data_IF_049556658928
#
_entry.id   IF_049556658928
#
_cell.length_a   1.000
_cell.length_b   1.000
_cell.length_c   1.000
_cell.angle_alpha   90.00
_cell.angle_beta   90.00
_cell.angle_gamma   90.00
#
_symmetry.space_group_name_H-M   'P 1'
#
loop_
_entity.id
_entity.type
_entity.pdbx_description
1 polymer ?
#
# COMPACT_ATOMS: atom_id res chain seq x y z
N UNK A 1 -18.51 -12.88 -7.97
CA UNK A 1 -17.08 -13.55 -7.48
C UNK A 1 -16.98 -14.96 -6.36
N UNK A 2 -15.83 -15.70 -6.45
CA UNK A 2 -16.20 -16.82 -5.24
C UNK A 2 -16.03 -15.67 -4.20
N UNK A 3 -16.57 -16.48 -3.16
CA UNK A 3 -16.05 -16.06 -1.34
C UNK A 3 -14.91 -15.69 -1.05
N UNK A 4 -14.19 -17.16 -1.84
CA UNK A 4 -12.91 -16.99 -1.19
C UNK A 4 -11.86 -16.22 -2.30
N UNK A 5 -12.09 -15.75 -3.11
CA UNK A 5 -11.37 -14.81 -3.68
C UNK A 5 -11.06 -13.04 -3.24
N UNK A 6 -13.02 -13.26 -2.60
CA UNK A 6 -12.97 -11.74 -1.98
C UNK A 6 -12.72 -11.35 -0.75
N UNK A 7 -12.54 -12.71 0.07
CA UNK A 7 -11.35 -12.95 1.34
C UNK A 7 -10.02 -12.98 1.20
N UNK A 8 -9.30 -13.09 -0.49
CA UNK A 8 -8.17 -12.95 -0.64
C UNK A 8 -7.70 -11.44 -1.00
N UNK A 9 -8.59 -10.95 -1.59
CA UNK A 9 -8.35 -9.30 -1.85
C UNK A 9 -8.48 -8.68 -0.60
N UNK A 10 -9.57 -8.83 0.29
CA UNK A 10 -9.63 -8.12 1.39
C UNK A 10 -8.57 -8.31 2.79
N UNK A 11 -7.50 -9.79 2.67
CA UNK A 11 -6.49 -9.73 3.44
C UNK A 11 -5.06 -9.51 2.59
N UNK A 12 -5.23 -8.98 1.18
CA UNK A 12 -3.66 -8.84 -0.03
C UNK A 12 -4.21 -6.93 0.83
N UNK A 13 -5.58 -6.82 0.39
CA UNK A 13 -5.51 -5.33 0.99
C UNK A 13 -4.97 -4.69 2.51
N UNK A 14 -5.36 -5.04 3.16
CA UNK A 14 -4.57 -4.66 4.70
C UNK A 14 -3.05 -4.65 4.88
N UNK A 15 -2.53 -6.08 4.12
CA UNK A 15 -1.17 -6.24 4.32
C UNK A 15 -0.57 -5.07 3.20
N UNK A 16 -1.12 -4.72 2.52
CA UNK A 16 -0.85 -3.46 1.37
C UNK A 16 -0.88 -2.28 2.19
N UNK A 17 -1.85 -2.44 2.95
CA UNK A 17 -1.77 -0.69 3.89
C UNK A 17 -0.89 -0.69 4.48
N UNK A 18 -0.53 -2.05 5.19
CA UNK A 18 0.69 -2.03 6.25
C UNK A 18 1.88 -1.83 6.25
N UNK A 19 2.50 -2.33 4.76
CA UNK A 19 3.54 -2.68 3.98
C UNK A 19 3.63 -1.14 3.78
N UNK A 20 2.94 0.04 2.93
CA UNK A 20 2.57 1.59 2.39
C UNK A 20 2.90 2.42 3.69
N UNK A 21 2.33 1.95 5.12
CA UNK A 21 2.37 2.87 6.23
C UNK A 21 3.84 2.72 6.70
N UNK A 22 4.64 1.50 6.71
CA UNK A 22 6.34 1.30 7.01
C UNK A 22 7.29 1.98 6.27
N UNK A 23 6.56 1.57 4.39
CA UNK A 23 7.67 2.13 3.87
C UNK A 23 7.32 4.05 3.91
N UNK A 24 6.15 4.86 4.03
CA UNK A 24 6.45 5.70 4.40
C UNK A 24 6.92 6.26 5.66
N UNK A 25 6.85 5.90 6.94
CA UNK A 25 7.71 6.07 7.96
C UNK A 25 8.70 5.63 7.65
N UNK A 26 9.48 4.76 7.00
CA UNK A 26 10.97 4.74 6.83
C UNK A 26 11.61 6.02 5.90
N UNK A 27 10.52 6.27 4.80
CA UNK A 27 10.84 7.59 4.16
C UNK A 27 10.99 8.87 4.88
N UNK A 28 9.87 8.91 6.28
CA UNK A 28 10.34 10.22 7.08
C UNK A 28 11.96 9.68 7.90
N UNK A 29 11.92 8.96 8.44
CA UNK A 29 13.45 8.46 9.29
C UNK A 29 14.51 8.64 8.51
N UNK A 30 14.24 8.32 7.01
CA UNK A 30 15.66 8.86 6.02
C UNK A 30 15.62 9.96 6.04
N UNK A 31 14.51 11.18 6.07
CA UNK A 31 14.37 12.67 5.94
C UNK A 31 15.11 13.13 7.27
N UNK A 32 14.82 12.73 8.13
CA UNK A 32 15.46 12.77 9.25
C UNK A 32 16.64 12.84 9.73
N UNK A 33 17.45 11.59 8.94
CA UNK A 33 18.89 10.79 9.03
C UNK A 33 19.45 12.54 7.26
N UNK A 34 19.21 13.36 6.84
CA UNK A 34 19.48 13.49 5.75
C UNK A 34 19.84 12.57 4.37
N UNK A 35 19.17 11.50 4.74
CA UNK A 35 19.44 10.55 3.40
C UNK A 35 18.61 10.90 2.50
N UNK A 36 18.13 11.73 1.80
CA UNK A 36 17.59 11.73 0.47
C UNK A 36 17.06 11.40 -0.18
N UNK A 37 18.26 10.55 -0.63
CA UNK A 37 17.98 9.46 -1.94
C UNK A 37 17.01 8.14 -1.68
N UNK A 38 17.45 7.73 -0.04
CA UNK A 38 16.52 6.92 0.53
C UNK A 38 15.42 7.29 0.42
N UNK A 39 15.11 7.92 1.59
CA UNK A 39 13.69 8.88 1.60
C UNK A 39 12.72 8.87 0.05
N UNK A 40 13.45 8.98 -0.93
CA UNK A 40 12.98 9.17 -2.37
C UNK A 40 12.18 8.08 -2.93
N UNK A 41 13.55 7.22 -2.52
CA UNK A 41 13.19 5.98 -3.02
C UNK A 41 12.09 5.24 -2.04
N UNK A 42 12.03 5.18 -1.12
CA UNK A 42 11.24 4.61 -0.36
C UNK A 42 9.64 5.11 -0.57
N UNK A 43 9.60 6.41 -0.37
CA UNK A 43 8.15 7.06 -0.78
C UNK A 43 7.78 6.91 -1.63
N UNK A 44 8.37 7.15 -3.37
CA UNK A 44 7.91 6.36 -4.30
C UNK A 44 7.82 4.88 -4.78
N UNK A 45 8.19 3.98 -3.53
CA UNK A 45 7.82 2.52 -3.38
C UNK A 45 6.11 2.45 -3.03
N UNK A 46 5.79 3.45 -1.67
CA UNK A 46 4.89 3.49 -1.15
C UNK A 46 3.81 3.73 -1.84
N UNK A 47 4.08 5.14 -2.86
CA UNK A 47 3.15 5.53 -3.71
C UNK A 47 2.21 4.63 -4.60
N UNK A 48 3.61 3.37 -5.56
CA UNK A 48 3.03 2.52 -6.23
C UNK A 48 2.37 1.61 -5.83
N UNK A 49 2.19 1.40 -4.54
CA UNK A 49 1.76 0.36 -3.79
C UNK A 49 0.36 0.63 -2.99
N UNK A 50 0.56 2.40 -3.07
CA UNK A 50 -0.75 3.11 -3.22
C UNK A 50 -1.67 2.86 -3.98
N UNK A 51 -1.71 3.20 -4.92
CA UNK A 51 -1.80 2.97 -5.90
C UNK A 51 -3.12 1.36 -6.70
N UNK A 52 -1.91 0.58 -6.18
CA UNK A 52 -2.53 -1.08 -6.02
C UNK A 52 -3.04 -1.48 -5.67
N UNK A 53 -3.28 -0.73 -4.00
CA UNK A 53 -4.22 -0.58 -3.08
C UNK A 53 -5.64 -0.52 -3.52
N UNK A 54 -5.29 1.15 -3.84
CA UNK A 54 -6.56 1.52 -4.15
C UNK A 54 -7.33 0.67 -5.35
N UNK A 55 -6.68 0.33 -6.38
CA UNK A 55 -7.18 -0.70 -6.97
C UNK A 55 -7.98 -2.01 -6.77
N UNK A 56 -7.14 -2.71 -5.72
CA UNK A 56 -8.05 -3.19 -5.18
C UNK A 56 -9.49 -3.03 -4.16
N UNK A 57 -9.45 -1.98 -3.61
CA UNK A 57 -10.60 -1.39 -2.73
C UNK A 57 -11.51 -0.82 -4.40
N UNK A 58 -11.59 -0.58 -4.98
CA UNK A 58 -11.93 0.23 -6.25
C UNK A 58 -13.08 -2.09 -6.42
N UNK A 59 -12.08 -2.88 -6.87
CA UNK A 59 -12.53 -4.29 -7.24
C UNK A 59 -13.31 -4.95 -5.69
N UNK A 60 -13.05 -4.56 -4.83
CA UNK A 60 -14.10 -4.93 -3.52
C UNK A 60 -15.28 -4.12 -3.56
N UNK A 61 -15.60 -2.89 -4.02
CA UNK A 61 -16.44 -1.82 -3.77
C UNK A 61 -17.12 -2.18 -4.73
N UNK A 62 -16.75 -2.43 -5.84
CA UNK A 62 -17.55 -2.57 -7.06
C UNK A 62 -18.50 -4.13 -6.58
N UNK A 63 -17.79 -4.84 -6.48
CA UNK A 63 -18.25 -5.86 -6.20
C UNK A 63 -19.10 -6.76 -4.95
N UNK A 64 -19.28 -5.51 -3.66
CA UNK A 64 -19.68 -5.39 -2.57
C UNK A 64 -21.06 -4.70 -2.53
N UNK A 65 -21.22 -4.06 -3.58
CA UNK A 65 -22.30 -3.76 -3.66
C UNK A 65 -23.65 -4.12 -4.65
#
# INVERSE_FOLDING_TARGET
MKQTTLDALLRVYVKLEEIIRELYNLADDAVDRGDYDDASLLQARANILYEQMENIDVIISELGG
#
